data_IF_236313797650
#
_entry.id   IF_236313797650
#
_cell.length_a   1.000
_cell.length_b   1.000
_cell.length_c   1.000
_cell.angle_alpha   90.00
_cell.angle_beta   90.00
_cell.angle_gamma   90.00
#
_symmetry.space_group_name_H-M   'P 1'
#
loop_
_entity.id
_entity.type
_entity.pdbx_description
1 polymer ?
#
# COMPACT_ATOMS: atom_id res chain seq x y z
N UNK A 1 -36.97 -9.14 -21.92
CA UNK A 1 -37.75 -8.98 -20.37
C UNK A 1 -36.61 -8.16 -19.30
N UNK A 2 -35.82 -9.72 -18.85
CA UNK A 2 -35.26 -9.86 -17.83
C UNK A 2 -33.95 -9.15 -17.47
N UNK A 3 -33.35 -9.31 -18.37
CA UNK A 3 -32.51 -8.50 -18.85
C UNK A 3 -32.61 -6.82 -18.75
N UNK A 4 -33.63 -6.15 -19.73
CA UNK A 4 -33.93 -4.57 -19.67
C UNK A 4 -34.35 -4.40 -18.09
N UNK A 5 -35.17 -5.24 -17.06
CA UNK A 5 -35.78 -5.14 -16.26
C UNK A 5 -34.33 -5.08 -14.82
N UNK A 6 -33.09 -5.76 -15.23
CA UNK A 6 -31.69 -5.47 -14.28
C UNK A 6 -31.46 -4.35 -15.09
N UNK A 7 -31.17 -4.15 -16.15
CA UNK A 7 -30.05 -3.01 -16.20
C UNK A 7 -31.02 -1.55 -15.83
N UNK A 8 -32.11 -1.47 -15.80
CA UNK A 8 -33.08 -0.31 -14.98
C UNK A 8 -32.68 -0.29 -13.36
N UNK A 9 -32.98 -1.38 -12.97
CA UNK A 9 -32.44 -1.76 -11.04
C UNK A 9 -31.14 -0.79 -11.22
N UNK A 10 -30.36 -1.41 -12.22
CA UNK A 10 -28.68 -1.14 -11.44
C UNK A 10 -28.61 0.33 -11.98
N UNK A 11 -29.27 1.08 -13.44
CA UNK A 11 -29.50 2.08 -13.53
C UNK A 11 -29.73 2.97 -12.43
N UNK A 12 -31.00 2.90 -11.38
CA UNK A 12 -31.78 2.98 -10.19
C UNK A 12 -31.02 3.04 -9.30
N UNK A 13 -30.15 2.26 -9.10
CA UNK A 13 -28.86 2.35 -8.22
C UNK A 13 -28.12 2.99 -8.23
N UNK A 14 -27.14 3.49 -9.55
CA UNK A 14 -26.33 4.41 -9.87
C UNK A 14 -26.94 5.66 -9.55
N UNK A 15 -28.10 5.90 -9.86
CA UNK A 15 -28.65 7.58 -10.14
C UNK A 15 -28.70 7.80 -8.21
N UNK A 16 -28.90 6.68 -7.66
CA UNK A 16 -29.81 6.88 -6.00
C UNK A 16 -27.97 6.87 -5.28
N UNK A 17 -26.82 6.17 -5.71
CA UNK A 17 -25.56 6.48 -5.48
C UNK A 17 -25.09 7.51 -5.56
N UNK A 18 -25.11 8.03 -6.84
CA UNK A 18 -24.05 9.11 -7.69
C UNK A 18 -25.02 10.34 -6.66
N UNK A 19 -26.41 10.42 -6.64
CA UNK A 19 -27.10 11.50 -5.82
C UNK A 19 -26.46 11.58 -4.48
N UNK A 20 -26.38 10.46 -3.75
CA UNK A 20 -25.83 10.05 -2.09
C UNK A 20 -24.22 10.98 -2.60
N UNK A 21 -23.59 10.16 -3.30
CA UNK A 21 -21.88 10.95 -3.67
C UNK A 21 -22.31 12.29 -3.91
N UNK A 22 -22.85 12.80 -4.82
CA UNK A 22 -22.88 14.24 -5.07
C UNK A 22 -23.32 15.33 -3.69
N UNK A 23 -24.18 14.65 -3.47
CA UNK A 23 -25.00 15.91 -1.89
C UNK A 23 -24.17 15.78 -0.66
N UNK A 24 -23.61 14.39 -0.40
CA UNK A 24 -23.41 14.21 1.05
C UNK A 24 -21.62 14.39 1.01
N UNK A 25 -21.38 13.75 -0.27
CA UNK A 25 -19.60 13.20 -0.44
C UNK A 25 -19.13 13.90 -1.76
N UNK A 26 -19.53 14.77 -1.74
CA UNK A 26 -19.12 15.85 -3.28
C UNK A 26 -17.51 15.78 -3.35
N UNK A 27 -17.02 16.67 -2.27
CA UNK A 27 -15.51 16.53 -2.23
C UNK A 27 -14.70 14.81 -2.63
N UNK A 28 -15.03 14.17 -1.83
CA UNK A 28 -14.95 12.22 -1.94
C UNK A 28 -14.78 12.40 -3.90
N UNK A 29 -16.22 12.59 -4.38
CA UNK A 29 -16.55 12.69 -5.72
C UNK A 29 -15.48 13.33 -6.72
N UNK A 30 -15.22 14.68 -6.59
CA UNK A 30 -14.91 15.47 -7.20
C UNK A 30 -13.35 14.96 -7.39
N UNK A 31 -13.09 14.37 -5.81
CA UNK A 31 -11.39 14.00 -5.79
C UNK A 31 -11.23 12.54 -6.69
N UNK A 32 -11.95 11.69 -6.42
CA UNK A 32 -12.68 10.53 -7.19
C UNK A 32 -12.36 10.37 -8.78
N UNK A 33 -12.94 11.40 -9.62
CA UNK A 33 -13.40 11.74 -10.64
C UNK A 33 -12.04 12.89 -11.38
N UNK A 34 -11.37 13.85 -10.69
CA UNK A 34 -10.50 14.62 -11.49
C UNK A 34 -9.30 14.36 -10.23
N UNK A 35 -8.84 13.75 -9.48
CA UNK A 35 -7.22 14.07 -9.13
C UNK A 35 -6.35 13.28 -9.81
N UNK A 36 -5.30 13.28 -10.41
CA UNK A 36 -4.61 12.36 -10.77
C UNK A 36 -4.21 11.45 -10.23
N UNK A 37 -4.57 10.30 -10.12
CA UNK A 37 -4.43 9.42 -9.68
C UNK A 37 -3.12 8.42 -10.10
N UNK A 38 -3.28 8.34 -11.63
CA UNK A 38 -1.99 7.88 -12.14
C UNK A 38 -0.39 8.44 -11.58
N UNK A 39 -0.78 9.56 -11.73
CA UNK A 39 1.17 10.66 -11.10
C UNK A 39 1.04 10.20 -9.62
N UNK A 40 -0.19 9.78 -8.97
CA UNK A 40 0.01 10.11 -7.44
C UNK A 40 0.06 8.77 -7.06
N UNK A 41 -0.01 7.69 -7.82
CA UNK A 41 0.20 6.39 -7.49
C UNK A 41 1.24 5.59 -8.65
N UNK A 42 2.12 6.52 -9.07
CA UNK A 42 3.11 6.14 -9.99
C UNK A 42 4.26 5.12 -9.24
N UNK A 43 4.59 5.57 -8.25
CA UNK A 43 5.65 5.00 -7.53
C UNK A 43 4.88 3.36 -7.47
N UNK A 44 4.13 2.71 -7.44
CA UNK A 44 3.09 2.05 -7.11
C UNK A 44 3.38 0.87 -8.70
N UNK A 45 3.46 1.35 -9.70
CA UNK A 45 4.08 0.78 -11.39
C UNK A 45 5.23 -0.10 -11.26
N UNK A 46 6.49 -0.17 -9.83
CA UNK A 46 7.15 -0.46 -9.53
C UNK A 46 8.57 -0.77 -11.32
N UNK A 47 8.26 0.44 -11.87
CA UNK A 47 9.50 0.27 -13.49
C UNK A 47 8.55 -0.90 -13.92
N UNK A 48 7.51 -1.30 -14.10
CA UNK A 48 6.67 -2.12 -15.00
C UNK A 48 6.24 -1.53 -16.32
N UNK A 49 6.28 -2.46 -17.55
CA UNK A 49 4.71 -1.58 -18.20
C UNK A 49 3.77 -1.88 -18.58
N UNK A 50 3.10 -1.28 -19.15
CA UNK A 50 1.55 -2.00 -19.00
C UNK A 50 1.30 -3.51 -19.15
N UNK A 51 1.93 -4.08 -20.18
CA UNK A 51 1.61 -5.85 -19.86
C UNK A 51 2.43 -6.59 -19.00
N UNK A 52 3.62 -6.52 -18.14
CA UNK A 52 4.38 -6.78 -17.07
C UNK A 52 3.00 -6.48 -16.15
N UNK A 53 1.81 -5.58 -15.69
CA UNK A 53 1.44 -5.38 -14.84
C UNK A 53 -0.14 -6.40 -15.35
N UNK A 54 -0.59 -6.34 -15.75
CA UNK A 54 -1.14 -7.64 -16.17
C UNK A 54 -1.24 -8.94 -16.24
N UNK A 55 0.85 -9.15 -16.63
CA UNK A 55 0.86 -10.79 -16.51
C UNK A 55 0.97 -10.69 -14.92
N UNK A 56 1.69 -9.78 -14.34
CA UNK A 56 1.87 -9.88 -12.87
C UNK A 56 -0.01 -9.88 -12.11
N UNK A 57 -0.53 -9.85 -12.77
CA UNK A 57 -2.29 -9.99 -12.07
C UNK A 57 -2.38 -11.84 -12.16
N UNK A 58 -2.26 -12.45 -13.77
CA UNK A 58 -2.41 -13.90 -13.93
C UNK A 58 -1.18 -14.88 -12.85
N UNK A 59 -0.13 -14.09 -13.16
CA UNK A 59 0.99 -15.09 -12.13
C UNK A 59 0.26 -14.66 -10.75
N UNK A 60 -0.19 -13.74 -9.91
CA UNK A 60 -0.98 -14.08 -8.50
C UNK A 60 -1.79 -14.61 -8.32
N UNK A 61 -2.64 -14.76 -9.41
CA UNK A 61 -4.22 -15.84 -9.58
C UNK A 61 -3.06 -17.33 -9.62
N UNK A 62 -2.51 -17.43 -10.73
CA UNK A 62 -1.92 -18.53 -10.92
C UNK A 62 -2.38 -19.25 -12.46
N UNK A 63 -1.40 -19.79 -12.99
CA UNK A 63 -2.20 -20.49 -14.09
C UNK A 63 -3.21 -21.26 -14.49
N UNK A 64 -3.33 -22.48 -13.46
CA UNK A 64 -4.12 -23.05 -13.42
C UNK A 64 -5.10 -22.81 -12.94
N UNK A 65 -5.40 -22.58 -11.99
CA UNK A 65 -7.01 -21.40 -11.55
C UNK A 65 -7.48 -20.23 -13.26
N UNK A 66 -6.57 -19.60 -13.58
CA UNK A 66 -6.56 -18.88 -14.52
C UNK A 66 -7.03 -19.54 -16.00
N UNK A 67 -6.19 -20.81 -16.29
CA UNK A 67 -6.81 -21.66 -17.22
C UNK A 67 -7.64 -22.27 -17.05
N UNK A 68 -8.04 -22.83 -15.97
CA UNK A 68 -9.68 -23.44 -15.72
C UNK A 68 -10.72 -22.01 -15.87
N UNK A 69 -10.20 -20.99 -15.35
CA UNK A 69 -11.36 -19.72 -15.68
C UNK A 69 -11.53 -19.75 -17.05
N UNK A 70 -10.02 -19.60 -18.36
CA UNK A 70 -10.82 -19.41 -19.66
C UNK A 70 -11.38 -20.71 -20.02
N UNK A 71 -11.00 -21.64 -19.52
CA UNK A 71 -11.68 -22.78 -20.24
C UNK A 71 -13.00 -22.78 -19.45
N UNK A 72 -13.86 -22.40 -18.70
CA UNK A 72 -15.02 -22.27 -17.97
C UNK A 72 -15.69 -21.38 -19.17
N UNK A 73 -14.87 -19.62 -19.53
CA UNK A 73 -15.81 -18.70 -20.33
C UNK A 73 -16.08 -19.27 -21.63
N UNK A 74 -14.91 -20.76 -22.12
CA UNK A 74 -15.65 -21.14 -23.43
C UNK A 74 -16.68 -22.19 -23.25
N UNK A 75 -16.67 -22.33 -22.22
CA UNK A 75 -18.14 -23.89 -22.05
C UNK A 75 -18.69 -22.87 -22.08
N UNK A 76 -19.02 -21.86 -20.77
CA UNK A 76 -20.02 -21.01 -20.89
C UNK A 76 -20.83 -20.32 -22.20
N UNK A 77 -20.16 -19.21 -22.96
CA UNK A 77 -20.18 -18.93 -23.89
C UNK A 77 -21.01 -19.82 -25.10
N UNK A 78 -20.30 -21.09 -25.09
CA UNK A 78 -21.06 -21.86 -26.19
C UNK A 78 -22.42 -22.52 -25.81
N UNK A 79 -22.72 -22.17 -24.52
CA UNK A 79 -24.24 -22.52 -23.67
C UNK A 79 -24.47 -21.47 -23.50
N UNK A 80 -26.21 -21.38 -24.49
CA UNK A 80 -26.67 -20.95 -24.38
C UNK A 80 -27.65 -19.96 -22.54
N UNK A 81 -27.46 -21.00 -21.82
CA UNK A 81 -27.98 -21.16 -20.45
C UNK A 81 -27.06 -20.51 -19.50
N UNK A 82 -25.36 -19.98 -19.98
CA UNK A 82 -24.53 -19.46 -19.01
C UNK A 82 -24.08 -18.35 -20.04
N UNK A 83 -23.93 -18.12 -21.28
CA UNK A 83 -23.23 -17.59 -22.46
C UNK A 83 -23.48 -15.83 -21.64
N UNK A 84 -24.49 -15.16 -20.96
CA UNK A 84 -24.48 -14.58 -20.50
C UNK A 84 -23.55 -13.66 -19.38
N UNK A 85 -23.90 -14.63 -18.47
CA UNK A 85 -22.89 -14.65 -17.13
C UNK A 85 -21.46 -14.51 -17.49
N UNK A 86 -20.65 -15.78 -18.59
CA UNK A 86 -19.48 -15.86 -19.54
C UNK A 86 -19.58 -14.38 -19.98
N UNK A 87 -19.87 -13.40 -20.53
CA UNK A 87 -20.12 -12.57 -21.22
C UNK A 87 -19.86 -11.44 -20.32
N UNK A 88 -20.75 -11.05 -18.80
CA UNK A 88 -20.58 -10.34 -18.29
C UNK A 88 -19.59 -10.33 -16.85
N UNK A 89 -18.82 -11.85 -16.79
CA UNK A 89 -17.63 -12.20 -16.36
C UNK A 89 -16.33 -11.72 -16.80
N UNK A 90 -16.23 -11.67 -18.02
CA UNK A 90 -15.32 -11.61 -18.90
C UNK A 90 -15.12 -10.04 -19.00
N UNK A 91 -16.17 -9.19 -19.42
CA UNK A 91 -15.89 -7.59 -19.64
C UNK A 91 -15.72 -7.53 -18.12
N UNK A 92 -16.15 -7.83 -16.64
CA UNK A 92 -15.87 -7.45 -15.24
C UNK A 92 -14.11 -7.29 -15.55
N UNK A 93 -13.27 -8.56 -15.84
CA UNK A 93 -12.75 -8.68 -15.90
C UNK A 93 -11.70 -7.91 -16.36
N UNK A 94 -11.80 -7.41 -17.80
CA UNK A 94 -11.32 -6.94 -18.43
C UNK A 94 -11.41 -6.13 -18.32
N UNK A 95 -12.42 -4.90 -17.97
CA UNK A 95 -12.36 -3.52 -17.39
C UNK A 95 -11.62 -3.41 -16.15
N UNK A 96 -12.22 -3.93 -15.16
CA UNK A 96 -11.40 -3.74 -13.87
C UNK A 96 -10.11 -4.20 -13.98
N UNK A 97 -9.25 -4.82 -14.64
CA UNK A 97 -7.74 -5.13 -14.54
C UNK A 97 -7.25 -4.28 -15.82
N UNK A 98 -8.02 -3.71 -16.93
CA UNK A 98 -7.68 -2.53 -17.85
C UNK A 98 -7.71 -1.22 -17.17
N UNK A 99 -8.66 -1.11 -16.21
CA UNK A 99 -8.51 0.43 -15.19
C UNK A 99 -7.73 0.56 -14.26
N UNK A 100 -7.44 -1.02 -13.83
CA UNK A 100 -6.61 -0.54 -12.29
C UNK A 100 -5.10 -0.48 -13.16
N UNK A 101 -4.65 -1.69 -13.78
CA UNK A 101 -3.44 -1.26 -14.53
C UNK A 101 -3.00 -0.35 -14.93
N UNK A 102 -3.80 0.80 -15.50
CA UNK A 102 -3.39 2.26 -16.18
C UNK A 102 -2.98 2.96 -14.85
N UNK A 103 -3.34 2.55 -13.83
CA UNK A 103 -2.91 3.51 -12.82
C UNK A 103 -1.45 3.09 -12.20
N UNK A 104 -1.35 1.63 -11.45
CA UNK A 104 -0.91 0.92 -10.23
C UNK A 104 -0.77 -0.90 -10.47
N UNK A 105 0.71 -1.38 -9.67
CA UNK A 105 0.46 -2.84 -10.04
C UNK A 105 -0.87 -3.31 -9.24
N UNK A 106 -1.82 -4.09 -9.12
CA UNK A 106 -2.68 -5.02 -8.54
C UNK A 106 -2.05 -6.03 -7.74
N UNK A 107 -2.10 -4.95 -6.05
CA UNK A 107 -1.49 -5.60 -4.17
C UNK A 107 -1.86 -6.84 -4.34
N UNK A 108 -2.17 -7.51 -3.19
CA UNK A 108 -2.59 -8.46 -2.78
C UNK A 108 -4.26 -8.44 -2.68
N UNK A 109 -4.89 -7.03 -2.11
CA UNK A 109 -6.51 -6.95 -1.94
C UNK A 109 -6.67 -6.19 -2.90
N UNK A 110 -6.14 -5.64 -4.04
CA UNK A 110 -6.83 -5.36 -5.30
C UNK A 110 -7.42 -6.47 -6.25
N UNK A 111 -6.68 -7.48 -5.89
CA UNK A 111 -6.95 -8.88 -6.94
C UNK A 111 -8.21 -9.42 -6.07
N UNK A 112 -8.84 -8.95 -5.27
CA UNK A 112 -10.08 -9.13 -4.87
C UNK A 112 -11.20 -8.48 -6.18
N UNK A 113 -10.97 -7.52 -6.90
CA UNK A 113 -11.77 -7.07 -7.39
C UNK A 113 -11.97 -7.57 -8.68
N UNK A 114 -10.66 -8.65 -9.00
CA UNK A 114 -10.68 -9.98 -10.18
C UNK A 114 -11.34 -11.04 -9.95
N UNK A 115 -11.24 -11.58 -8.76
CA UNK A 115 -11.10 -12.51 -7.86
C UNK A 115 -12.54 -13.72 -7.92
N UNK A 116 -13.75 -12.35 -7.75
CA UNK A 116 -14.80 -12.72 -7.79
C UNK A 116 -15.13 -13.22 -8.86
N UNK A 117 -15.45 -12.32 -9.76
CA UNK A 117 -16.17 -13.05 -11.17
C UNK A 117 -15.18 -14.49 -11.77
N UNK A 118 -14.28 -14.31 -11.73
CA UNK A 118 -13.18 -15.95 -11.37
C UNK A 118 -13.55 -17.24 -11.09
N UNK A 119 -13.68 -16.95 -9.89
CA UNK A 119 -14.15 -17.71 -9.03
C UNK A 119 -16.18 -18.46 -9.28
N UNK A 120 -16.56 -17.46 -9.17
CA UNK A 120 -18.00 -17.88 -9.56
C UNK A 120 -18.27 -18.49 -10.99
N UNK A 121 -17.40 -17.94 -12.56
CA UNK A 121 -17.60 -18.23 -13.53
C UNK A 121 -17.09 -20.32 -13.40
N UNK A 122 -15.47 -20.46 -12.37
CA UNK A 122 -14.76 -21.58 -11.90
C UNK A 122 -16.16 -22.57 -11.72
N UNK A 123 -16.77 -22.21 -9.91
CA UNK A 123 -17.42 -23.03 -9.36
C UNK A 123 -18.84 -23.44 -10.47
N UNK A 124 -18.99 -22.48 -11.04
CA UNK A 124 -20.38 -22.83 -12.34
C UNK A 124 -20.20 -23.84 -13.08
N UNK A 125 -19.13 -23.72 -13.45
CA UNK A 125 -18.45 -24.69 -14.65
C UNK A 125 -18.34 -26.33 -14.02
N UNK A 126 -17.53 -25.91 -12.88
CA UNK A 126 -17.60 -27.23 -12.05
C UNK A 126 -19.08 -28.00 -11.66
N UNK A 127 -19.47 -27.30 -11.18
CA UNK A 127 -20.56 -27.43 -11.21
C UNK A 127 -21.96 -28.73 -12.19
N UNK A 128 -21.39 -27.94 -13.48
CA UNK A 128 -22.05 -28.21 -14.58
C UNK A 128 -21.63 -30.13 -14.98
N UNK A 129 -20.12 -29.68 -14.40
CA UNK A 129 -19.23 -31.05 -14.79
C UNK A 129 -19.57 -32.01 -14.40
N UNK A 130 -19.73 -31.74 -12.89
CA UNK A 130 -19.57 -32.88 -11.62
C UNK A 130 -21.16 -33.65 -12.26
N UNK A 131 -22.53 -32.56 -12.58
CA UNK A 131 -23.50 -33.44 -13.10
C UNK A 131 -23.57 -34.12 -14.35
N UNK A 132 -22.29 -33.76 -15.14
CA UNK A 132 -22.16 -33.98 -16.91
C UNK A 132 -21.10 -35.30 -17.16
N UNK A 133 -20.11 -35.39 -16.41
CA UNK A 133 -18.84 -36.22 -15.90
C UNK A 133 -18.29 -35.88 -14.76
N UNK A 134 -19.02 -36.69 -13.93
CA UNK A 134 -18.60 -36.27 -12.12
C UNK A 134 -16.70 -37.00 -12.24
N UNK A 135 -16.50 -37.30 -12.90
CA UNK A 135 -15.04 -38.03 -12.74
C UNK A 135 -14.05 -36.64 -13.46
N UNK A 136 -14.16 -36.18 -14.30
CA UNK A 136 -13.52 -34.75 -14.87
C UNK A 136 -13.85 -33.31 -13.50
N UNK A 137 -15.00 -33.68 -12.79
CA UNK A 137 -15.28 -32.63 -12.01
C UNK A 137 -14.55 -32.57 -11.04
N UNK A 138 -14.48 -34.07 -10.28
CA UNK A 138 -13.52 -34.44 -9.30
C UNK A 138 -12.33 -33.92 -9.61
N UNK A 139 -11.88 -34.40 -10.87
CA UNK A 139 -10.26 -33.88 -11.10
C UNK A 139 -10.00 -32.88 -10.91
N UNK A 140 -10.79 -32.14 -11.33
CA UNK A 140 -10.84 -30.47 -11.24
C UNK A 140 -10.93 -29.68 -9.67
N UNK A 141 -11.34 -30.17 -9.39
CA UNK A 141 -11.54 -29.87 -7.91
C UNK A 141 -10.12 -30.35 -6.95
N UNK A 142 -9.79 -31.65 -7.13
CA UNK A 142 -8.38 -32.07 -6.81
C UNK A 142 -7.34 -31.20 -7.41
N UNK A 143 -7.39 -30.95 -8.46
CA UNK A 143 -6.29 -29.77 -9.10
C UNK A 143 -6.49 -28.71 -8.26
N UNK A 144 -7.55 -28.18 -8.33
CA UNK A 144 -7.93 -26.29 -7.28
C UNK A 144 -6.93 -26.41 -5.78
N UNK A 145 -7.22 -27.66 -5.12
CA UNK A 145 -7.21 -28.19 -3.98
C UNK A 145 -5.83 -28.80 -3.79
N UNK A 146 -5.45 -29.20 -4.44
CA UNK A 146 -3.41 -29.03 -4.65
C UNK A 146 -3.05 -27.77 -5.10
N UNK A 147 -3.93 -26.68 -5.46
CA UNK A 147 -2.94 -25.55 -5.61
C UNK A 147 -3.46 -24.82 -4.53
N UNK A 148 -4.45 -24.94 -3.64
CA UNK A 148 -4.84 -24.03 -2.29
C UNK A 148 -3.73 -24.95 -1.38
N UNK A 149 -3.14 -25.88 -1.52
CA UNK A 149 -1.93 -26.29 -0.67
C UNK A 149 -0.83 -25.47 -1.25
N UNK A 150 -0.37 -25.85 -2.31
CA UNK A 150 0.58 -24.92 -3.26
C UNK A 150 0.61 -23.63 -2.32
N UNK A 151 -0.78 -22.85 -2.26
CA UNK A 151 -0.33 -21.54 -1.81
C UNK A 151 -0.30 -21.39 -0.49
N UNK A 152 -0.33 -22.49 0.52
CA UNK A 152 -0.15 -22.12 1.86
C UNK A 152 1.81 -22.75 2.10
N UNK A 153 2.20 -24.11 1.57
CA UNK A 153 3.18 -24.73 1.26
C UNK A 153 4.42 -24.47 0.45
N UNK A 154 4.15 -24.30 -0.55
CA UNK A 154 5.15 -23.67 -1.44
C UNK A 154 6.06 -24.69 -2.40
N UNK A 155 5.02 -26.09 -2.80
CA UNK A 155 5.69 -27.17 -3.11
C UNK A 155 5.66 -27.26 -5.13
N UNK A 156 4.89 -26.23 -5.59
CA UNK A 156 5.13 -26.12 -7.41
C UNK A 156 6.11 -24.66 -7.41
N UNK A 157 6.18 -24.40 -8.58
CA UNK A 157 6.50 -22.98 -9.36
C UNK A 157 5.81 -22.09 -8.70
N UNK A 158 6.12 -20.51 -8.48
CA UNK A 158 5.23 -19.24 -8.46
C UNK A 158 4.85 -18.86 -9.74
N UNK A 159 4.64 -19.73 -10.48
CA UNK A 159 3.82 -19.63 -12.02
C UNK A 159 1.96 -19.84 -11.33
N UNK A 160 2.13 -20.85 -10.16
CA UNK A 160 1.00 -21.56 -9.99
C UNK A 160 0.14 -20.50 -8.56
N UNK A 161 0.73 -19.64 -8.71
CA UNK A 161 -0.02 -18.70 -7.46
C UNK A 161 1.46 -18.15 -6.31
N UNK A 162 1.01 -17.25 -5.38
CA UNK A 162 1.60 -16.72 -4.27
C UNK A 162 1.68 -17.95 -3.76
N UNK A 163 2.79 -18.01 -2.62
CA UNK A 163 2.74 -18.48 -1.18
C UNK A 163 2.65 -17.61 -0.31
N UNK A 164 1.93 -18.48 0.58
CA UNK A 164 1.11 -17.29 2.07
C UNK A 164 3.04 -18.24 2.88
N UNK A 165 3.68 -17.32 3.15
CA UNK A 165 4.66 -17.29 4.11
C UNK A 165 4.44 -17.09 5.52
N UNK A 166 4.24 -17.41 6.55
CA UNK A 166 3.93 -17.11 8.33
C UNK A 166 5.31 -15.78 8.12
N UNK A 167 5.36 -14.95 8.27
CA UNK A 167 6.52 -14.15 8.64
C UNK A 167 6.74 -14.26 10.31
N UNK A 168 7.89 -14.79 10.52
CA UNK A 168 8.45 -14.82 11.98
C UNK A 168 9.58 -13.88 11.88
N UNK A 169 9.13 -12.73 13.13
CA UNK A 169 10.27 -11.90 13.53
C UNK A 169 10.99 -11.98 14.90
N UNK A 170 12.21 -11.86 14.74
CA UNK A 170 13.45 -12.18 15.70
C UNK A 170 12.78 -11.04 16.58
N UNK A 171 13.04 -9.85 15.95
CA UNK A 171 13.24 -8.57 16.55
C UNK A 171 11.82 -7.64 17.02
N UNK A 172 10.75 -8.72 17.03
CA UNK A 172 9.39 -8.02 18.10
C UNK A 172 9.66 -7.17 19.15
N UNK A 173 10.22 -8.37 19.90
CA UNK A 173 10.94 -7.52 21.43
C UNK A 173 11.73 -6.88 21.55
N UNK A 174 12.48 -6.20 20.57
CA UNK A 174 13.43 -5.51 20.75
C UNK A 174 13.06 -4.41 20.51
N UNK A 175 11.77 -4.23 19.37
CA UNK A 175 10.84 -3.01 18.65
C UNK A 175 9.74 -3.05 20.07
N UNK A 176 9.41 -4.01 20.89
CA UNK A 176 8.60 -3.38 21.96
C UNK A 176 9.68 -2.34 23.16
N UNK A 177 10.42 -2.67 23.44
CA UNK A 177 11.38 -2.28 23.92
C UNK A 177 11.66 -0.74 23.81
N UNK A 178 12.06 -0.63 22.68
CA UNK A 178 12.35 0.46 22.08
C UNK A 178 10.87 1.87 22.14
N UNK A 179 9.55 0.94 21.58
CA UNK A 179 8.67 1.74 21.76
C UNK A 179 8.30 1.93 23.07
N UNK A 180 8.37 1.28 24.04
CA UNK A 180 8.34 1.76 25.31
C UNK A 180 9.13 2.59 25.67
N UNK A 181 10.20 2.80 25.22
CA UNK A 181 11.26 3.77 25.60
C UNK A 181 11.18 5.01 25.24
N UNK A 182 11.02 5.15 23.55
CA UNK A 182 10.09 5.99 22.69
C UNK A 182 8.83 7.06 23.81
N UNK A 183 7.83 6.12 24.30
CA UNK A 183 7.35 6.90 24.88
C UNK A 183 7.04 7.11 26.11
N UNK A 184 8.07 6.73 26.75
CA UNK A 184 8.83 7.00 27.86
C UNK A 184 9.16 9.07 27.85
N UNK A 185 10.24 8.57 26.93
CA UNK A 185 11.36 9.86 26.58
C UNK A 185 9.84 11.14 26.45
N UNK A 186 8.77 10.98 25.44
CA UNK A 186 7.77 11.14 24.67
C UNK A 186 7.20 12.33 25.98
N UNK A 187 6.81 11.15 27.11
CA UNK A 187 5.79 11.48 28.07
C UNK A 187 6.76 12.39 29.42
N UNK A 188 7.92 11.86 29.50
CA UNK A 188 8.76 13.06 30.15
C UNK A 188 8.76 14.38 29.52
N UNK A 189 8.95 14.80 28.27
CA UNK A 189 8.94 15.81 27.49
C UNK A 189 7.68 16.53 27.17
N UNK A 190 6.90 15.80 27.24
CA UNK A 190 5.42 16.15 26.49
C UNK A 190 5.65 16.09 24.69
N UNK A 191 6.46 15.62 24.80
CA UNK A 191 7.40 15.73 23.31
C UNK A 191 6.99 14.81 22.28
N UNK A 192 6.55 15.36 20.86
CA UNK A 192 6.01 14.36 19.68
C UNK A 192 6.96 13.94 19.14
N UNK A 193 6.77 12.57 18.35
CA UNK A 193 8.08 11.68 17.78
C UNK A 193 7.63 11.57 16.24
N UNK A 194 8.86 11.93 15.29
CA UNK A 194 8.66 11.60 14.31
C UNK A 194 9.34 10.50 13.53
N UNK A 195 9.67 9.13 12.89
CA UNK A 195 9.81 8.35 12.57
C UNK A 195 9.91 8.51 10.96
N UNK A 196 11.59 8.60 10.48
CA UNK A 196 11.99 8.43 9.00
C UNK A 196 12.28 7.11 8.89
N UNK A 197 11.18 6.00 8.24
CA UNK A 197 11.53 4.35 7.88
C UNK A 197 10.21 4.46 7.07
N UNK A 198 9.92 3.64 6.16
CA UNK A 198 8.79 3.26 5.49
C UNK A 198 8.74 2.04 4.54
N UNK A 199 9.90 0.89 4.70
CA UNK A 199 10.28 -0.24 4.18
C UNK A 199 9.04 -0.97 5.27
N UNK A 200 8.44 -2.90 4.70
CA UNK A 200 7.63 -3.25 5.10
C UNK A 200 8.13 -3.74 6.54
N UNK A 201 9.24 -3.96 7.00
CA UNK A 201 8.80 -4.50 8.25
C UNK A 201 9.19 -3.15 9.17
N UNK A 202 9.45 -2.16 8.77
CA UNK A 202 10.37 -0.97 9.39
C UNK A 202 9.72 0.13 8.92
N UNK A 203 8.04 0.60 9.47
CA UNK A 203 7.68 2.01 9.46
C UNK A 203 6.46 2.20 10.74
N UNK A 204 5.94 3.38 10.20
CA UNK A 204 5.45 4.12 11.41
C UNK A 204 4.02 3.17 11.91
N UNK A 205 3.46 2.32 10.85
CA UNK A 205 2.27 1.45 11.13
C UNK A 205 3.20 0.16 12.01
N UNK A 206 4.06 0.05 11.72
CA UNK A 206 4.59 -1.16 12.68
C UNK A 206 4.63 -0.93 14.00
N UNK A 207 5.28 0.11 14.49
CA UNK A 207 5.42 0.57 15.48
C UNK A 207 4.41 1.26 16.18
N UNK A 208 3.14 1.75 15.51
CA UNK A 208 1.79 1.88 16.34
C UNK A 208 0.72 0.39 16.35
N UNK A 209 1.41 -0.27 15.60
CA UNK A 209 1.07 -1.70 15.73
C UNK A 209 1.50 -2.91 16.68
N UNK A 210 2.55 -2.45 17.02
CA UNK A 210 3.35 -3.56 17.70
C UNK A 210 3.09 -4.24 18.84
N UNK A 211 1.95 -3.60 19.52
CA UNK A 211 1.07 -4.63 20.61
C UNK A 211 -0.60 -4.67 20.60
N UNK A 212 -0.40 -4.87 19.13
CA UNK A 212 -1.74 -5.72 18.61
C UNK A 212 -2.00 -7.43 18.90
N UNK A 213 -3.22 -7.43 19.21
CA UNK A 213 -4.24 -7.15 19.36
C UNK A 213 -4.43 -6.85 20.73
N UNK A 214 -3.70 -6.72 21.83
CA UNK A 214 -4.19 -6.00 22.83
C UNK A 214 -4.11 -4.40 23.00
N UNK A 215 -3.23 -3.75 22.15
CA UNK A 215 -3.38 -2.48 22.05
C UNK A 215 -3.41 -1.70 20.70
N UNK A 216 -4.54 -1.43 20.10
CA UNK A 216 -4.56 -0.58 19.04
C UNK A 216 -3.53 0.56 18.62
N UNK A 217 -2.93 1.08 19.54
CA UNK A 217 -2.07 2.40 18.94
C UNK A 217 -0.93 2.08 20.01
N UNK A 218 0.18 1.90 20.11
CA UNK A 218 0.99 1.54 20.66
C UNK A 218 2.07 2.53 20.76
N UNK A 219 2.20 3.85 20.23
CA UNK A 219 2.69 5.56 20.12
C UNK A 219 1.70 6.03 19.72
N UNK A 220 1.19 6.96 20.64
CA UNK A 220 -0.17 7.84 20.80
C UNK A 220 0.90 9.42 20.19
N UNK A 221 1.55 9.25 20.55
CA UNK A 221 2.42 10.82 20.34
C UNK A 221 3.35 10.67 18.88
N UNK A 222 3.01 9.68 18.11
CA UNK A 222 4.03 9.13 16.86
C UNK A 222 2.71 10.11 15.91
N UNK A 223 3.72 11.25 15.28
CA UNK A 223 3.35 12.00 14.07
C UNK A 223 3.40 11.13 12.72
N UNK A 224 2.70 11.82 11.82
CA UNK A 224 2.10 11.22 10.38
C UNK A 224 3.22 11.45 9.85
N UNK A 225 3.92 10.25 9.37
CA UNK A 225 5.23 10.03 7.99
C UNK A 225 4.27 9.67 7.02
N UNK A 226 4.91 10.52 5.79
CA UNK A 226 4.13 10.86 4.17
C UNK A 226 5.39 9.20 3.86
N UNK A 227 4.98 8.15 3.41
CA UNK A 227 5.58 7.14 2.44
C UNK A 227 6.13 7.02 1.28
N UNK A 228 4.96 8.13 0.75
CA UNK A 228 5.35 8.21 -0.98
C UNK A 228 4.92 9.76 -1.43
N UNK A 229 5.91 10.06 -2.23
CA UNK A 229 6.23 11.74 -1.97
C UNK A 229 5.32 12.23 -3.07
N UNK A 230 4.54 11.69 -3.92
CA UNK A 230 3.27 12.05 -5.00
C UNK A 230 2.01 11.93 -4.39
N UNK A 231 1.90 11.24 -3.29
CA UNK A 231 0.82 10.39 -2.83
C UNK A 231 0.39 11.50 -1.65
N UNK A 232 1.42 11.75 -1.06
CA UNK A 232 1.47 12.22 0.34
C UNK A 232 1.66 13.81 0.73
N UNK A 233 2.68 14.22 -0.39
CA UNK A 233 3.32 15.28 -0.13
C UNK A 233 4.35 15.20 1.22
N UNK A 234 5.05 16.28 1.59
CA UNK A 234 6.08 16.83 2.48
C UNK A 234 5.17 16.76 3.83
N UNK A 235 5.38 16.15 5.23
CA UNK A 235 4.46 16.56 6.53
C UNK A 235 5.73 17.52 7.46
N UNK A 236 4.96 18.68 7.28
CA UNK A 236 5.60 19.49 8.17
C UNK A 236 5.61 19.36 9.40
N UNK A 237 5.06 18.32 9.95
CA UNK A 237 4.97 17.93 10.96
C UNK A 237 6.76 17.47 12.00
N UNK A 238 7.67 16.59 10.83
CA UNK A 238 8.82 16.84 10.89
C UNK A 238 9.68 17.73 11.67
N UNK A 239 9.14 19.02 11.25
CA UNK A 239 9.89 20.33 12.13
C UNK A 239 9.28 20.65 13.74
N UNK A 240 8.05 19.77 13.96
CA UNK A 240 7.73 19.72 15.17
C UNK A 240 8.06 19.06 16.07
N UNK A 241 8.58 17.81 15.63
CA UNK A 241 9.27 17.24 16.20
C UNK A 241 10.32 16.96 17.57
N UNK A 242 10.12 17.05 18.63
CA UNK A 242 10.85 16.90 19.76
C UNK A 242 11.94 15.69 19.96
N UNK A 243 11.20 14.78 19.06
CA UNK A 243 11.79 13.33 18.96
C UNK A 243 12.01 12.85 17.75
N UNK A 244 13.37 12.63 17.11
CA UNK A 244 13.13 12.10 15.63
C UNK A 244 13.91 10.32 15.98
N UNK A 245 13.00 9.47 15.57
CA UNK A 245 13.64 7.96 15.55
C UNK A 245 13.46 7.74 13.94
N UNK A 246 14.99 7.08 13.14
CA UNK A 246 15.22 6.25 11.96
C UNK A 246 15.96 5.14 12.19
N UNK A 247 16.02 4.30 11.38
CA UNK A 247 16.51 2.79 11.21
C UNK A 247 17.74 3.08 9.95
N UNK A 248 18.65 2.40 10.63
CA UNK A 248 20.25 2.82 9.32
C UNK A 248 20.02 0.96 9.29
N UNK A 249 20.61 0.77 7.94
CA UNK A 249 20.75 1.56 6.61
C UNK A 249 19.43 2.26 6.24
N UNK A 250 19.23 3.36 5.46
CA UNK A 250 17.60 3.83 5.14
C UNK A 250 17.13 2.86 4.67
N UNK A 251 15.92 2.97 4.89
CA UNK A 251 14.27 1.99 4.83
C UNK A 251 13.26 2.53 3.95
N UNK A 252 13.08 1.91 2.73
CA UNK A 252 11.94 2.56 1.76
C UNK A 252 11.62 0.86 0.79
N UNK A 253 10.31 1.43 0.34
CA UNK A 253 9.55 -0.16 0.18
C UNK A 253 9.58 0.07 -1.81
N UNK A 254 9.81 1.12 -1.74
CA UNK A 254 9.98 1.34 -3.14
C UNK A 254 11.19 2.36 -3.75
N UNK A 255 11.16 2.81 -5.08
CA UNK A 255 12.46 3.58 -5.45
C UNK A 255 12.49 4.86 -4.97
N UNK A 256 13.81 5.04 -4.32
CA UNK A 256 14.37 6.04 -3.91
C UNK A 256 13.73 7.30 -4.07
N UNK A 257 13.67 7.57 -5.30
CA UNK A 257 13.00 8.62 -6.56
C UNK A 257 11.29 9.07 -5.76
N UNK A 258 10.94 7.83 -5.36
CA UNK A 258 9.39 8.33 -5.16
C UNK A 258 9.26 8.34 -3.68
N UNK A 259 10.44 8.23 -2.98
CA UNK A 259 10.32 8.40 -1.50
C UNK A 259 11.34 9.20 -1.06
N UNK A 260 11.61 10.15 -1.45
CA UNK A 260 12.35 10.95 -1.28
C UNK A 260 12.28 11.96 -0.08
N UNK A 261 11.11 11.59 0.25
CA UNK A 261 10.43 12.29 2.12
C UNK A 261 11.70 11.38 3.32
N UNK A 262 11.60 10.12 3.24
CA UNK A 262 12.20 9.35 3.87
C UNK A 262 13.62 9.67 3.88
N UNK A 263 14.12 9.30 2.05
CA UNK A 263 15.85 9.22 1.95
C UNK A 263 16.37 10.67 2.51
N UNK A 264 15.52 12.14 1.93
CA UNK A 264 16.13 13.11 2.63
C UNK A 264 15.98 13.59 3.92
N UNK A 265 15.07 13.11 4.81
CA UNK A 265 15.14 13.66 6.24
C UNK A 265 16.00 12.49 6.60
N UNK A 266 16.79 11.25 6.25
CA UNK A 266 17.32 10.10 6.34
C UNK A 266 18.72 10.61 6.52
N UNK A 267 19.15 11.45 4.90
CA UNK A 267 20.66 12.32 4.94
C UNK A 267 20.37 13.46 5.78
N UNK A 268 19.65 14.10 6.39
CA UNK A 268 19.51 15.02 6.91
C UNK A 268 19.85 14.77 8.30
N UNK A 269 19.38 14.04 9.05
CA UNK A 269 19.83 13.39 10.13
C UNK A 269 21.16 12.64 10.61
N UNK A 270 21.43 11.80 9.47
CA UNK A 270 22.50 11.07 9.51
C UNK A 270 24.15 12.29 9.04
N UNK A 271 23.86 13.04 8.45
CA UNK A 271 24.64 14.19 7.96
C UNK A 271 25.05 15.04 8.86
N UNK A 272 26.16 15.99 8.42
CA UNK A 272 26.60 17.16 9.00
C UNK A 272 26.03 18.38 8.71
N UNK A 273 24.99 18.74 8.97
CA UNK A 273 24.06 19.70 8.06
C UNK A 273 23.14 20.75 8.94
N UNK A 274 22.41 21.72 7.87
CA UNK A 274 21.41 22.92 8.80
C UNK A 274 20.85 22.55 10.11
N UNK A 275 19.99 21.04 9.65
CA UNK A 275 19.45 20.63 10.47
C UNK A 275 19.54 19.83 11.46
N UNK A 276 20.45 18.87 11.36
CA UNK A 276 21.32 17.79 12.25
C UNK A 276 22.03 18.41 13.58
N UNK A 277 22.15 19.53 13.26
CA UNK A 277 22.81 20.52 14.77
C UNK A 277 21.84 20.79 15.34
N UNK A 278 20.37 20.65 15.32
CA UNK A 278 19.46 20.86 15.79
C UNK A 278 18.97 19.69 17.22
N UNK A 279 19.65 18.33 16.74
CA UNK A 279 19.51 17.20 17.32
C UNK A 279 20.72 16.48 17.64
N UNK A 280 20.63 16.13 18.62
CA UNK A 280 21.42 15.10 19.58
C UNK A 280 21.10 13.38 18.74
N UNK A 281 22.44 12.64 19.11
CA UNK A 281 21.65 11.25 18.82
C UNK A 281 21.61 10.84 20.74
N UNK A 282 20.80 10.14 21.32
CA UNK A 282 20.81 9.86 22.73
C UNK A 282 20.43 8.78 22.67
N UNK A 283 20.13 7.55 21.95
CA UNK A 283 20.13 6.36 22.37
C UNK A 283 20.15 5.53 20.91
N UNK A 284 21.06 4.54 20.41
CA UNK A 284 20.95 3.24 19.54
C UNK A 284 20.91 1.92 20.20
N UNK A 285 19.80 1.44 19.14
CA UNK A 285 19.66 -0.20 19.57
C UNK A 285 19.76 -1.52 18.16
N UNK A 286 21.09 -1.97 18.46
CA UNK A 286 21.01 -2.84 17.24
C UNK A 286 19.86 -4.47 17.47
N UNK A 287 18.88 -4.01 16.33
CA UNK A 287 17.90 -5.29 16.50
C UNK A 287 18.47 -6.72 16.45
N UNK A 288 18.03 -8.02 16.64
CA UNK A 288 18.00 -8.81 16.24
C UNK A 288 18.00 -8.74 14.53
N UNK A 289 18.61 -9.71 14.01
CA UNK A 289 18.28 -9.88 12.74
C UNK A 289 16.98 -10.29 12.26
N UNK A 290 16.71 -9.49 11.03
CA UNK A 290 15.18 -10.21 10.84
C UNK A 290 15.72 -10.63 9.07
N UNK A 291 15.28 -12.06 8.13
CA UNK A 291 15.70 -11.67 7.20
C UNK A 291 16.78 -11.79 6.60
N UNK A 292 18.11 -12.05 7.37
CA UNK A 292 19.59 -11.72 7.11
C UNK A 292 20.10 -10.45 6.97
N UNK A 293 18.93 -9.54 7.48
CA UNK A 293 19.05 -7.82 7.69
C UNK A 293 19.29 -7.64 8.74
N UNK A 294 20.12 -7.00 9.31
CA UNK A 294 20.96 -6.29 10.40
C UNK A 294 20.91 -4.33 10.12
N UNK A 295 19.88 -4.08 11.28
CA UNK A 295 19.32 -2.64 11.06
C UNK A 295 19.87 -2.37 12.66
N UNK A 296 19.97 -0.81 12.38
CA UNK A 296 20.44 0.22 13.94
C UNK A 296 19.51 0.74 14.02
N UNK A 297 18.22 0.78 15.15
CA UNK A 297 17.69 1.85 15.73
C UNK A 297 18.00 2.90 15.80
N UNK A 298 18.19 4.37 15.35
CA UNK A 298 18.80 5.52 15.84
C UNK A 298 17.65 6.60 16.53
N UNK A 299 18.22 7.38 17.58
CA UNK A 299 17.27 8.14 18.51
C UNK A 299 17.53 9.35 18.84
N UNK A 300 17.00 10.44 18.22
CA UNK A 300 17.87 11.49 18.01
C UNK A 300 16.76 12.59 18.81
N UNK A 301 17.25 13.65 19.56
CA UNK A 301 16.79 14.68 20.66
C UNK A 301 16.90 15.64 20.28
N UNK A 302 15.94 16.60 19.90
CA UNK A 302 15.85 18.02 19.82
C UNK A 302 16.85 18.64 20.65
N UNK A 303 17.43 19.28 20.16
CA UNK A 303 18.21 20.44 21.36
C UNK A 303 18.32 21.94 21.32
N UNK A 304 17.69 22.55 19.87
CA UNK A 304 17.59 23.91 19.90
C UNK A 304 16.24 24.04 18.70
N UNK A 305 15.57 24.91 18.93
CA UNK A 305 14.68 25.36 17.78
C UNK A 305 15.18 25.13 16.61
N UNK A 306 14.73 24.78 15.34
CA UNK A 306 14.19 24.91 14.28
C UNK A 306 14.52 26.32 13.69
N UNK A 307 15.42 26.97 12.95
CA UNK A 307 15.26 28.30 12.38
C UNK A 307 14.69 28.02 10.83
N UNK A 308 14.18 29.03 10.41
CA UNK A 308 13.51 29.69 9.12
C UNK A 308 14.39 29.21 7.68
N UNK A 309 15.57 29.44 8.37
CA UNK A 309 17.33 29.12 6.55
C UNK A 309 17.63 27.32 6.94
N UNK A 310 16.77 26.83 8.14
CA UNK A 310 17.06 25.24 7.93
C UNK A 310 16.02 24.47 7.02
N UNK A 311 14.62 25.31 7.21
CA UNK A 311 13.49 25.09 6.69
C UNK A 311 13.52 25.30 4.87
N UNK A 312 14.08 26.76 4.69
CA UNK A 312 14.40 27.12 3.31
C UNK A 312 15.22 25.89 2.78
N UNK A 313 16.22 25.31 3.62
CA UNK A 313 17.43 24.11 3.15
C UNK A 313 16.68 23.12 2.63
N UNK A 314 15.86 22.63 3.66
CA UNK A 314 14.74 21.03 3.02
C UNK A 314 13.94 21.68 2.26
N UNK A 315 13.36 23.03 1.81
CA UNK A 315 12.12 23.47 0.92
C UNK A 315 12.73 23.40 -0.47
N UNK A 316 14.28 23.84 -0.67
CA UNK A 316 14.86 24.01 -1.62
C UNK A 316 14.94 22.74 -1.90
N UNK A 317 15.34 21.52 -1.73
CA UNK A 317 15.84 19.89 -1.77
C UNK A 317 14.51 19.54 -2.47
N UNK A 318 13.36 19.69 -1.51
CA UNK A 318 12.22 19.07 -2.76
C UNK A 318 11.32 19.83 -3.82
N UNK A 319 11.77 21.12 -3.80
CA UNK A 319 11.27 22.19 -4.94
C UNK A 319 12.03 21.99 -5.91
N UNK A 320 13.40 21.91 -6.01
CA UNK A 320 14.02 21.05 -7.20
C UNK A 320 13.92 19.60 -7.62
N UNK A 321 12.75 18.99 -7.04
CA UNK A 321 13.06 17.86 -7.37
C UNK A 321 11.59 17.49 -7.49
N UNK A 322 10.85 18.32 -7.47
CA UNK A 322 9.09 18.30 -7.59
C UNK A 322 8.75 19.66 -8.06
N UNK A 323 9.15 20.60 -9.19
CA UNK A 323 9.12 21.24 -9.28
C UNK A 323 7.65 22.15 -9.92
N UNK A 324 6.65 20.76 -9.92
CA UNK A 324 5.75 20.91 -11.00
C UNK A 324 4.39 20.56 -9.41
N UNK A 325 5.15 20.29 -8.46
CA UNK A 325 4.32 19.72 -7.46
C UNK A 325 3.96 20.85 -6.35
N UNK A 326 3.77 22.34 -6.57
CA UNK A 326 4.07 23.27 -5.31
C UNK A 326 3.22 23.24 -4.30
N UNK A 327 1.75 22.25 -4.47
CA UNK A 327 0.57 22.07 -2.95
C UNK A 327 0.88 21.17 -2.30
N UNK A 328 2.04 20.03 -2.87
CA UNK A 328 2.48 18.86 -1.72
C UNK A 328 4.27 19.09 -1.46
N UNK A 329 4.59 20.29 -1.70
CA UNK A 329 5.80 20.46 -1.40
C UNK A 329 6.04 22.45 -1.23
N UNK A 330 6.19 22.97 -1.69
CA UNK A 330 6.23 24.34 -1.04
C UNK A 330 5.40 25.16 -0.85
N UNK A 331 4.28 25.09 -0.98
CA UNK A 331 3.05 25.79 -0.33
C UNK A 331 3.15 25.22 1.33
N UNK A 332 3.28 23.99 1.63
CA UNK A 332 3.79 23.22 2.86
C UNK A 332 4.54 24.22 4.02
N UNK A 333 5.69 24.43 3.26
CA UNK A 333 6.86 24.75 3.64
C UNK A 333 6.51 26.04 3.97
N UNK A 334 5.79 26.95 2.86
CA UNK A 334 5.71 28.48 2.89
C UNK A 334 4.54 29.20 3.88
N UNK A 335 3.35 27.92 4.03
CA UNK A 335 2.79 28.18 5.48
C UNK A 335 2.78 27.89 6.62
N UNK A 336 4.30 27.04 6.85
CA UNK A 336 4.55 26.19 8.19
C UNK A 336 5.41 27.46 8.47
N UNK A 337 6.21 28.04 7.41
CA UNK A 337 6.96 29.53 7.70
C UNK A 337 5.95 30.39 8.10
N UNK A 338 5.07 31.22 7.54
CA UNK A 338 3.77 32.18 7.27
C UNK A 338 3.13 31.84 9.12
N UNK A 339 3.22 30.75 9.49
CA UNK A 339 2.58 30.32 11.03
C UNK A 339 3.98 30.43 11.99
N UNK A 340 4.91 30.00 11.73
CA UNK A 340 6.15 29.82 12.77
C UNK A 340 6.87 31.17 13.10
N UNK A 341 7.13 31.90 11.86
CA UNK A 341 8.27 32.78 11.46
C UNK A 341 7.54 34.29 10.98
N UNK A 342 6.97 35.24 12.12
CA UNK A 342 6.56 36.51 11.29
C UNK A 342 7.67 37.49 11.55
#
# INVERSE_FOLDING_TARGET
>A
EQFATLVKKYLYMFVVCFAILYFFFNHFLQHALFFDLKTAYVAYTLGQDYFERIFSHIVFIGILPYGIYIISLIFALKNKSYGKFAAFSAIWIAVSVFAFCRIQVMGQQHQYIALLPIILAIALFVAYILKTRPKIGIAIIILLTINFFNAQWGFLPKCFGPVNTIDIRGDIDDLKDIVADLNNLSKEKNGKIYFISSSGPYNSGTLQKINMPEQFNAMPNLLWTPDIDLRDGFSADFFDADIIALVDPVQIHLLPEYQRDIVYLYETMTGDNKISRHFKEIKNYKLSPYKDTQVTFRVFEKISPIEKSDIDFLEKRFVDSYPNNNKLFKDVFEKYKAEHFK
#
